data_IF_012056829573
#
_entry.id   IF_012056829573
#
_cell.length_a   1.000
_cell.length_b   1.000
_cell.length_c   1.000
_cell.angle_alpha   90.00
_cell.angle_beta   90.00
_cell.angle_gamma   90.00
#
_symmetry.space_group_name_H-M   'P 1'
#
loop_
_entity.id
_entity.type
_entity.pdbx_description
1 polymer ?
#
# COMPACT_ATOMS: atom_id res chain seq x y z
N UNK A 1 6.29 -9.99 5.10
CA UNK A 1 6.32 -11.08 4.15
C UNK A 1 4.82 -11.19 3.66
N UNK A 2 4.57 -11.37 2.72
CA UNK A 2 3.07 -12.06 1.87
C UNK A 2 2.09 -12.33 2.92
N UNK A 3 0.77 -11.56 2.85
CA UNK A 3 0.26 -10.68 2.11
C UNK A 3 0.35 -8.96 2.93
N UNK A 4 1.99 -9.22 3.55
CA UNK A 4 2.11 -7.28 4.00
C UNK A 4 2.42 -6.52 2.73
N UNK A 5 1.45 -5.75 2.58
CA UNK A 5 2.58 -3.98 2.02
C UNK A 5 2.79 -2.79 3.15
N UNK A 6 3.79 -2.63 2.29
CA UNK A 6 4.57 -1.74 3.74
C UNK A 6 4.89 -0.29 2.40
N UNK A 7 4.16 0.59 3.44
CA UNK A 7 4.04 2.22 3.10
C UNK A 7 5.28 2.56 1.98
N UNK A 8 6.48 2.49 2.85
CA UNK A 8 7.76 2.68 2.34
C UNK A 8 8.43 1.95 0.77
N UNK A 9 7.58 0.83 0.59
CA UNK A 9 8.14 0.05 -0.49
C UNK A 9 7.13 0.39 -1.38
N UNK A 10 5.98 0.65 -1.13
CA UNK A 10 5.11 1.17 -2.05
C UNK A 10 5.29 2.79 -2.53
N UNK A 11 5.79 3.37 -1.63
CA UNK A 11 6.34 5.10 -2.18
C UNK A 11 7.65 4.86 -3.22
N UNK A 12 8.86 3.68 -2.75
CA UNK A 12 9.56 3.43 -3.89
C UNK A 12 9.49 2.83 -5.26
N UNK A 13 8.69 2.20 -4.66
CA UNK A 13 8.00 1.24 -6.22
C UNK A 13 7.65 3.01 -7.08
N UNK A 14 6.45 3.45 -6.80
CA UNK A 14 5.73 4.31 -7.52
C UNK A 14 6.68 5.35 -7.89
N UNK A 15 7.60 5.86 -7.27
CA UNK A 15 8.64 6.98 -7.42
C UNK A 15 9.41 6.67 -9.05
N UNK A 16 10.03 5.53 -8.68
CA UNK A 16 10.58 4.79 -9.50
C UNK A 16 10.13 4.53 -11.08
N UNK A 17 8.71 4.30 -10.60
CA UNK A 17 8.11 4.07 -11.86
C UNK A 17 7.60 5.27 -12.54
N UNK A 18 7.31 6.20 -11.99
CA UNK A 18 7.17 8.06 -12.55
C UNK A 18 8.21 8.03 -13.33
N UNK A 19 9.20 7.77 -12.60
CA UNK A 19 10.91 8.22 -13.52
C UNK A 19 11.61 7.70 -14.60
N UNK A 20 10.69 6.75 -14.64
CA UNK A 20 11.16 5.82 -15.84
C UNK A 20 10.80 6.75 -16.55
N UNK A 21 11.53 6.55 -18.53
CA UNK A 21 10.85 7.11 -19.28
C UNK A 21 9.87 6.14 -20.31
N UNK A 22 9.00 5.43 -19.69
CA UNK A 22 7.95 4.60 -20.12
C UNK A 22 6.74 5.48 -19.75
N UNK A 23 6.18 5.45 -20.72
CA UNK A 23 4.43 6.05 -20.31
C UNK A 23 3.43 4.84 -19.79
N UNK A 24 3.87 3.74 -19.93
CA UNK A 24 3.35 2.02 -19.81
C UNK A 24 3.43 2.08 -17.94
N UNK A 25 4.48 2.10 -17.70
CA UNK A 25 5.64 2.10 -16.02
C UNK A 25 4.90 3.40 -15.46
N UNK A 26 4.47 4.79 -15.80
CA UNK A 26 3.97 5.64 -15.43
C UNK A 26 2.67 5.36 -14.86
N UNK A 27 1.82 5.03 -15.99
CA UNK A 27 0.79 4.16 -16.06
C UNK A 27 0.14 3.37 -14.50
N UNK A 28 1.43 2.32 -14.82
CA UNK A 28 1.45 1.27 -13.89
C UNK A 28 1.50 2.07 -12.21
N UNK A 29 2.28 2.81 -12.65
CA UNK A 29 2.84 3.70 -11.03
C UNK A 29 1.21 4.75 -10.48
N UNK A 30 0.54 5.11 -11.60
CA UNK A 30 -1.19 5.36 -11.06
C UNK A 30 -1.63 4.33 -10.61
N UNK A 31 -1.90 3.37 -10.72
CA UNK A 31 -2.54 2.42 -10.67
C UNK A 31 -2.53 1.89 -9.14
N UNK A 32 -0.36 1.59 -9.27
CA UNK A 32 -0.35 1.43 -7.44
C UNK A 32 -0.77 2.06 -6.88
N UNK A 33 -0.68 3.64 -6.99
CA UNK A 33 -0.66 4.75 -6.12
C UNK A 33 -1.97 5.01 -5.59
N UNK A 34 -3.11 4.49 -6.76
CA UNK A 34 -4.84 4.75 -6.17
C UNK A 34 -4.69 3.29 -5.55
N UNK A 35 -4.72 1.98 -5.94
CA UNK A 35 -5.14 1.05 -5.42
C UNK A 35 -4.35 1.28 -3.54
N UNK A 36 -3.62 1.59 -4.19
CA UNK A 36 -2.57 1.48 -2.24
C UNK A 36 -2.91 2.70 -1.58
N UNK A 37 -3.78 4.17 -1.73
CA UNK A 37 -4.52 4.63 -1.18
C UNK A 37 -6.04 4.68 -1.10
N UNK A 38 -6.40 3.82 -2.08
CA UNK A 38 -7.51 3.11 -1.73
C UNK A 38 -8.19 2.36 -0.16
N UNK A 39 -6.69 1.33 0.08
CA UNK A 39 -6.74 0.28 0.73
C UNK A 39 -6.45 0.98 2.35
N UNK A 40 -5.62 1.83 2.03
CA UNK A 40 -5.24 2.63 3.45
C UNK A 40 -6.75 3.84 3.79
N UNK A 41 -7.73 4.14 2.40
CA UNK A 41 -8.88 4.82 3.25
C UNK A 41 -10.05 4.16 3.58
N UNK A 42 -10.16 2.59 3.00
CA UNK A 42 -11.14 1.53 3.52
C UNK A 42 -10.77 1.33 5.01
N UNK A 43 -9.47 1.29 5.36
CA UNK A 43 -9.14 0.72 6.80
C UNK A 43 -9.25 1.69 7.55
N UNK A 44 -8.61 3.24 7.21
CA UNK A 44 -9.25 4.50 8.13
C UNK A 44 -10.82 4.74 8.07
N UNK A 45 -11.50 4.60 7.26
CA UNK A 45 -12.86 4.71 7.78
C UNK A 45 -13.56 3.42 8.53
N UNK A 46 -13.13 2.26 8.52
CA UNK A 46 -13.08 0.74 9.02
C UNK A 46 -13.22 1.60 10.60
N UNK A 47 -11.37 1.84 11.09
CA UNK A 47 -11.20 1.69 12.11
C UNK A 47 -11.15 2.64 12.87
N UNK A 48 -10.86 4.06 12.26
CA UNK A 48 -10.77 5.53 12.30
C UNK A 48 -9.41 5.68 12.44
N UNK A 49 -8.24 4.86 12.13
CA UNK A 49 -7.05 5.06 12.47
C UNK A 49 -6.13 4.20 11.18
N UNK A 50 -5.00 4.78 11.13
CA UNK A 50 -3.94 4.23 10.31
C UNK A 50 -2.95 3.28 10.76
N UNK A 51 -2.45 2.36 10.12
CA UNK A 51 -1.62 1.44 10.69
C UNK A 51 -0.46 0.83 9.73
N UNK A 52 0.66 0.31 10.44
CA UNK A 52 1.77 0.29 9.83
C UNK A 52 2.59 -0.37 8.67
N UNK A 53 1.09 -0.92 8.47
CA UNK A 53 1.09 -2.09 7.32
C UNK A 53 -0.15 -2.89 6.78
N UNK A 54 -0.49 -3.14 5.81
CA UNK A 54 -1.96 -3.74 5.10
C UNK A 54 -2.07 -4.77 4.65
N UNK A 55 -3.19 -5.26 4.40
CA UNK A 55 -3.01 -6.55 3.49
C UNK A 55 -3.11 -6.04 1.97
N UNK A 56 -2.22 -6.57 1.35
CA UNK A 56 -2.82 -6.27 0.06
C UNK A 56 -3.45 -7.25 -1.16
N UNK A 57 -4.15 -8.53 -0.72
CA UNK A 57 -5.33 -8.97 -0.76
C UNK A 57 -6.38 -8.76 -0.60
N UNK A 58 -6.31 -8.19 0.90
CA UNK A 58 -7.47 -7.78 1.45
C UNK A 58 -7.90 -6.15 1.35
N UNK A 59 -8.81 -5.36 1.33
CA UNK A 59 -9.28 -4.18 1.17
C UNK A 59 -9.23 -3.87 2.71
N UNK A 60 -8.03 -2.69 3.57
CA UNK A 60 -9.29 -2.42 4.47
C UNK A 60 -8.28 -2.72 5.55
N UNK A 61 -8.18 -4.18 5.37
CA UNK A 61 -7.63 -5.03 6.74
C UNK A 61 -6.35 -4.59 6.96
N UNK A 62 -6.18 -4.27 8.45
CA UNK A 62 -4.17 -4.32 8.87
C UNK A 62 -3.85 -5.28 8.44
N UNK A 63 -2.51 -5.11 8.04
CA UNK A 63 -1.59 -6.44 8.01
C UNK A 63 -0.87 -7.08 9.27
N UNK A 64 -0.98 -8.30 9.07
CA UNK A 64 -0.51 -8.92 10.35
C UNK A 64 0.84 -9.30 10.77
N UNK A 65 0.89 -10.55 11.44
CA UNK A 65 2.32 -10.95 11.57
C UNK A 65 3.83 -10.27 12.34
N UNK A 66 4.73 -11.01 12.54
CA UNK A 66 5.56 -10.05 12.93
C UNK A 66 5.65 -10.05 14.72
N UNK A 67 6.91 -9.65 15.50
CA UNK A 67 6.88 -9.99 16.81
C UNK A 67 6.12 -9.08 17.96
N UNK A 68 4.88 -8.58 17.30
CA UNK A 68 4.38 -7.34 17.89
C UNK A 68 3.20 -6.94 17.51
N UNK A 69 2.49 -6.50 18.78
CA UNK A 69 0.59 -6.22 17.86
C UNK A 69 0.90 -4.87 16.51
N UNK A 70 0.24 -5.11 15.47
CA UNK A 70 -0.08 -4.01 14.62
C UNK A 70 -0.58 -2.72 15.51
N UNK A 71 -0.21 -1.38 15.52
CA UNK A 71 -0.32 -0.32 15.71
C UNK A 71 -1.47 0.85 15.33
#
# INVERSE_FOLDING_TARGET
DAPNGWPPMQHLIVEGLVKSNSDEAKTLAKDIALRWLQINYDGYKQSGKMHEKYNVEECGTAGGGGEYSPQ
#
